data_IF_305631423496
#
_entry.id   IF_305631423496
#
_cell.length_a   1.000
_cell.length_b   1.000
_cell.length_c   1.000
_cell.angle_alpha   90.00
_cell.angle_beta   90.00
_cell.angle_gamma   90.00
#
_symmetry.space_group_name_H-M   'P 1'
#
loop_
_entity.id
_entity.type
_entity.pdbx_description
1 polymer ?
#
# COMPACT_ATOMS: atom_id res chain seq x y z
N UNK A 1 -7.15 2.63 -5.22
CA UNK A 1 -5.83 2.60 -5.55
C UNK A 1 -5.22 1.76 -6.37
N UNK A 2 -3.74 2.17 -7.58
CA UNK A 2 -3.50 1.59 -8.32
C UNK A 2 -1.73 1.11 -8.03
N UNK A 3 -1.68 0.39 -7.11
CA UNK A 3 0.12 0.32 -7.03
C UNK A 3 0.93 -0.30 -8.76
N UNK A 4 1.55 0.31 -8.70
CA UNK A 4 2.97 -0.22 -10.12
C UNK A 4 4.24 -0.54 -9.28
N UNK A 5 4.43 -1.80 -10.38
CA UNK A 5 5.85 -2.85 -9.93
C UNK A 5 6.97 -2.35 -10.79
N UNK A 6 7.21 -1.48 -11.38
CA UNK A 6 8.33 -1.22 -12.63
C UNK A 6 9.51 -1.75 -12.07
N UNK A 7 9.61 -2.09 -11.52
CA UNK A 7 11.21 -2.97 -11.31
C UNK A 7 10.85 -4.22 -10.69
N UNK A 8 9.44 -5.09 -10.66
CA UNK A 8 9.11 -6.38 -10.88
C UNK A 8 9.95 -7.33 -11.76
N UNK A 9 10.62 -7.82 -11.89
CA UNK A 9 11.03 -8.83 -12.87
C UNK A 9 9.62 -10.05 -13.01
N UNK A 10 8.97 -9.68 -13.37
CA UNK A 10 7.66 -10.71 -13.87
C UNK A 10 8.31 -11.94 -14.84
N UNK A 11 9.46 -11.61 -15.35
CA UNK A 11 9.76 -13.05 -16.44
C UNK A 11 10.34 -14.19 -15.21
N UNK A 12 10.97 -13.53 -14.31
CA UNK A 12 11.75 -14.40 -13.54
C UNK A 12 11.33 -14.91 -12.65
N UNK A 13 9.73 -14.94 -11.87
CA UNK A 13 8.74 -15.35 -11.27
C UNK A 13 8.46 -16.67 -11.47
N UNK A 14 8.09 -17.61 -10.94
CA UNK A 14 8.41 -19.30 -10.67
C UNK A 14 6.91 -18.97 -11.16
N UNK A 15 6.25 -20.49 -11.74
CA UNK A 15 5.00 -20.76 -11.80
C UNK A 15 3.92 -20.80 -10.68
N UNK A 16 4.85 -20.97 -9.30
CA UNK A 16 4.32 -20.65 -8.31
C UNK A 16 3.66 -19.23 -8.10
N UNK A 17 4.85 -18.46 -7.59
CA UNK A 17 4.98 -17.13 -7.69
C UNK A 17 3.83 -16.26 -8.63
N UNK A 18 3.88 -16.60 -10.15
CA UNK A 18 2.76 -15.98 -11.21
C UNK A 18 1.50 -16.19 -10.44
N UNK A 19 0.99 -17.85 -10.10
CA UNK A 19 -0.34 -18.04 -9.69
C UNK A 19 -0.54 -17.16 -8.66
N UNK A 20 0.12 -17.17 -7.77
CA UNK A 20 0.35 -16.37 -6.23
C UNK A 20 -0.04 -14.88 -6.64
N UNK A 21 0.64 -13.98 -7.63
CA UNK A 21 0.50 -13.00 -7.66
C UNK A 21 -0.61 -12.39 -8.74
N UNK A 22 -1.14 -13.85 -9.71
CA UNK A 22 -2.48 -13.76 -10.30
C UNK A 22 -3.52 -13.97 -9.32
N UNK A 23 -3.57 -14.48 -8.07
CA UNK A 23 -4.76 -14.89 -7.03
C UNK A 23 -5.06 -13.62 -6.48
N UNK A 24 -3.67 -12.76 -6.05
CA UNK A 24 -3.72 -11.35 -5.29
C UNK A 24 -4.39 -10.33 -6.04
N UNK A 25 -4.38 -10.59 -8.02
CA UNK A 25 -5.10 -9.75 -8.69
C UNK A 25 -4.06 -9.17 -9.22
N UNK A 26 -2.82 -9.19 -9.43
CA UNK A 26 -1.57 -8.57 -10.27
C UNK A 26 -1.62 -8.84 -11.84
N UNK A 27 -1.43 -7.79 -12.74
CA UNK A 27 -1.61 -8.01 -14.05
C UNK A 27 -0.71 -7.51 -14.35
N UNK A 28 -0.34 -7.46 -15.69
CA UNK A 28 0.43 -6.63 -16.83
C UNK A 28 -0.34 -5.83 -17.72
N UNK A 29 0.31 -4.34 -17.56
CA UNK A 29 -0.73 -3.26 -18.30
C UNK A 29 0.39 -2.83 -18.93
N UNK A 30 0.89 -2.49 -20.00
CA UNK A 30 1.87 -2.27 -20.72
C UNK A 30 3.71 -2.51 -20.76
N UNK A 31 3.40 -4.03 -20.21
CA UNK A 31 4.78 -5.12 -19.75
C UNK A 31 5.14 -4.42 -18.07
N UNK A 32 4.09 -3.28 -17.79
CA UNK A 32 4.13 -3.07 -15.61
C UNK A 32 3.12 -3.80 -15.10
N UNK A 33 3.41 -4.72 -14.36
CA UNK A 33 2.76 -5.34 -12.92
C UNK A 33 1.90 -4.26 -12.26
N UNK A 34 0.71 -4.63 -12.26
CA UNK A 34 0.03 -3.72 -11.64
C UNK A 34 -1.00 -4.22 -10.90
N UNK A 35 -1.19 -3.88 -9.92
CA UNK A 35 -2.23 -3.82 -8.64
C UNK A 35 -3.59 -2.56 -8.69
N UNK A 36 -4.84 -3.39 -8.60
CA UNK A 36 -5.60 -2.53 -8.23
C UNK A 36 -6.39 -2.95 -7.09
N UNK A 37 -6.37 -1.92 -6.27
CA UNK A 37 -6.91 -1.85 -4.76
C UNK A 37 -8.23 -1.19 -4.42
N UNK A 38 -9.12 -1.76 -4.13
CA UNK A 38 -10.82 -0.76 -3.71
C UNK A 38 -10.85 -0.45 -2.39
N UNK A 39 -10.47 0.68 -1.84
CA UNK A 39 -9.85 1.12 -0.96
C UNK A 39 -11.24 0.52 0.44
N UNK A 40 -12.37 1.22 0.26
CA UNK A 40 -13.83 0.26 1.09
C UNK A 40 -14.04 -1.04 0.97
N UNK A 41 -13.54 -1.69 0.03
CA UNK A 41 -13.38 -3.02 0.01
C UNK A 41 -12.47 -3.84 1.05
N UNK A 42 -11.24 -3.27 1.25
CA UNK A 42 -10.00 -3.56 1.86
C UNK A 42 -10.37 -3.33 3.49
N UNK A 43 -10.98 -1.88 3.76
CA UNK A 43 -11.54 -1.93 5.24
C UNK A 43 -12.07 -2.48 5.84
N UNK A 44 -13.18 -2.83 4.40
CA UNK A 44 -14.34 -3.71 5.36
C UNK A 44 -14.07 -4.99 5.38
N UNK A 45 -13.17 -5.87 4.68
CA UNK A 45 -12.15 -6.85 4.71
C UNK A 45 -11.48 -6.81 6.25
N UNK A 46 -10.69 -5.84 7.00
CA UNK A 46 -9.80 -5.46 8.12
C UNK A 46 -10.89 -5.57 9.12
N UNK A 47 -11.84 -4.62 8.68
CA UNK A 47 -13.27 -4.95 10.05
C UNK A 47 -13.22 -6.41 10.76
N UNK A 48 -13.83 -7.25 9.25
CA UNK A 48 -14.18 -8.27 9.52
C UNK A 48 -13.12 -9.51 10.10
N UNK A 49 -11.50 -9.11 9.81
CA UNK A 49 -10.82 -9.82 10.28
C UNK A 49 -10.00 -9.40 11.58
N UNK A 50 -11.07 -8.36 12.20
CA UNK A 50 -10.08 -7.83 13.67
C UNK A 50 -8.46 -7.11 13.34
N UNK A 51 -8.32 -7.04 11.95
CA UNK A 51 -7.08 -5.88 11.68
C UNK A 51 -7.56 -4.39 11.90
N UNK A 52 -8.45 -3.57 12.47
CA UNK A 52 -8.82 -2.50 12.76
C UNK A 52 -9.35 -2.17 14.18
N UNK A 53 -8.39 -1.34 15.03
CA UNK A 53 -8.64 -1.18 16.27
C UNK A 53 -8.80 0.23 16.78
N UNK A 54 -8.61 0.94 15.86
CA UNK A 54 -7.99 2.24 16.02
C UNK A 54 -8.56 3.42 15.16
N UNK A 55 -9.19 3.59 13.53
CA UNK A 55 -9.20 4.61 13.21
C UNK A 55 -10.77 4.87 12.60
N UNK A 56 -11.66 6.06 13.12
CA UNK A 56 -12.35 6.39 12.50
C UNK A 56 -12.77 6.90 11.31
N UNK A 57 -12.24 5.84 10.39
CA UNK A 57 -12.21 5.76 8.69
C UNK A 57 -11.34 6.60 8.22
N UNK A 58 -10.85 7.75 8.54
CA UNK A 58 -9.80 8.44 8.45
C UNK A 58 -8.79 8.02 7.54
N UNK A 59 -8.57 8.53 5.94
CA UNK A 59 -7.40 7.93 5.37
C UNK A 59 -6.34 9.24 5.29
N UNK A 60 -6.70 10.69 5.29
CA UNK A 60 -5.99 11.90 5.01
C UNK A 60 -7.28 12.55 4.63
N UNK A 61 -5.98 13.15 3.80
CA UNK A 61 -7.24 14.59 2.64
C UNK A 61 -6.57 14.21 1.13
N UNK A 62 -7.65 14.75 0.73
CA UNK A 62 -7.19 15.27 -1.38
C UNK A 62 -7.50 16.46 -1.46
N UNK A 63 -7.44 17.25 -2.72
CA UNK A 63 -8.43 18.38 -3.18
C UNK A 63 -9.40 17.87 -4.04
N UNK A 64 -10.55 18.47 -3.83
CA UNK A 64 -11.41 18.57 -4.98
C UNK A 64 -11.91 19.90 -5.53
N UNK A 65 -11.24 20.01 -6.83
CA UNK A 65 -11.83 21.37 -7.61
C UNK A 65 -10.43 22.87 -6.54
N UNK A 66 -9.88 22.46 -6.32
CA UNK A 66 -8.87 23.12 -5.24
C UNK A 66 -9.31 23.03 -3.28
N UNK A 67 -10.44 22.60 -3.05
CA UNK A 67 -10.99 22.77 -1.67
C UNK A 67 -10.71 21.25 -1.43
N UNK A 68 -9.61 21.37 0.13
CA UNK A 68 -9.49 20.52 0.64
C UNK A 68 -10.79 19.62 0.95
N UNK A 69 -10.40 18.19 1.24
CA UNK A 69 -11.38 17.21 1.23
C UNK A 69 -10.74 15.89 2.31
N UNK A 70 -11.28 15.83 3.36
CA UNK A 70 -11.21 14.72 3.81
C UNK A 70 -11.62 13.42 3.51
N UNK A 71 -10.95 12.35 3.53
CA UNK A 71 -11.32 10.90 2.87
C UNK A 71 -11.34 10.17 4.16
N UNK A 72 -12.95 9.47 3.94
CA UNK A 72 -13.38 8.69 5.00
C UNK A 72 -13.98 7.28 4.40
N UNK A 73 -13.91 6.22 4.98
CA UNK A 73 -13.47 4.64 4.23
C UNK A 73 -13.26 4.73 2.91
N UNK A 74 -12.09 5.71 2.22
CA UNK A 74 -11.95 5.39 1.15
C UNK A 74 -12.93 5.77 -0.15
N UNK A 75 -13.62 6.60 0.88
CA UNK A 75 -14.78 7.54 0.20
C UNK A 75 -15.15 9.21 0.60
N UNK A 76 -14.75 10.57 -0.28
CA UNK A 76 -15.21 11.68 -0.62
C UNK A 76 -16.29 12.08 -0.45
N UNK A 77 -16.55 13.12 -0.10
CA UNK A 77 -17.87 14.52 -0.46
C UNK A 77 -17.50 15.22 -1.67
N UNK A 78 -17.75 15.52 -2.08
CA UNK A 78 -18.13 16.58 -3.85
C UNK A 78 -19.42 17.26 -3.42
N UNK A 79 -18.98 18.73 -3.35
CA UNK A 79 -20.04 19.71 -3.43
C UNK A 79 -20.45 20.17 -4.47
N UNK A 80 -20.19 19.82 -5.82
CA UNK A 80 -20.53 20.37 -6.72
C UNK A 80 -20.98 18.83 -7.91
N UNK A 81 -22.05 19.50 -8.58
CA UNK A 81 -22.46 18.56 -9.39
C UNK A 81 -22.18 18.24 -10.66
N UNK A 82 -20.76 18.91 -11.10
CA UNK A 82 -20.07 19.09 -12.30
C UNK A 82 -19.68 17.76 -12.79
N UNK A 83 -19.76 17.67 -14.45
CA UNK A 83 -19.43 16.69 -14.93
C UNK A 83 -18.11 16.10 -14.64
N UNK A 84 -17.63 16.73 -14.99
CA UNK A 84 -15.66 16.79 -14.48
C UNK A 84 -15.45 17.28 -13.18
N UNK A 85 -14.34 16.87 -12.18
CA UNK A 85 -14.14 17.51 -11.01
C UNK A 85 -12.15 16.98 -11.34
N UNK A 86 -11.34 18.30 -10.83
CA UNK A 86 -9.74 17.91 -10.72
C UNK A 86 -9.67 17.39 -9.57
N UNK A 87 -8.68 16.72 -9.26
CA UNK A 87 -8.21 15.98 -8.01
C UNK A 87 -7.08 15.95 -7.72
N UNK A 88 -6.41 16.29 -6.77
CA UNK A 88 -4.85 16.12 -6.24
C UNK A 88 -4.63 15.14 -5.35
N UNK A 89 -4.08 14.92 -5.33
CA UNK A 89 -3.54 13.67 -4.05
C UNK A 89 -1.39 13.74 -4.03
N UNK A 90 -1.03 14.75 -3.42
CA UNK A 90 -0.05 14.36 -3.39
C UNK A 90 0.48 16.17 -4.05
N UNK A 91 1.11 15.16 -5.06
CA UNK A 91 1.69 16.05 -6.43
C UNK A 91 0.77 16.09 -7.20
N UNK A 92 0.11 14.14 -7.28
CA UNK A 92 -0.78 13.93 -8.51
C UNK A 92 -1.85 14.75 -8.93
N UNK A 93 -2.15 15.31 -10.02
CA UNK A 93 -3.25 15.67 -10.35
C UNK A 93 -4.04 15.08 -11.45
N UNK A 94 -5.50 14.93 -11.19
CA UNK A 94 -6.19 14.08 -12.29
C UNK A 94 -7.27 14.78 -12.92
N UNK A 95 -8.40 14.77 -13.98
CA UNK A 95 -9.21 15.32 -14.10
C UNK A 95 -10.61 13.58 -13.58
N UNK A 96 -11.32 13.71 -13.52
CA UNK A 96 -12.05 12.86 -13.19
C UNK A 96 -13.75 13.30 -13.56
N UNK A 97 -14.34 11.90 -14.21
CA UNK A 97 -15.34 12.11 -15.17
C UNK A 97 -16.55 11.52 -14.51
N UNK A 98 -17.85 12.35 -14.23
CA UNK A 98 -18.71 11.49 -13.17
C UNK A 98 -19.18 10.32 -13.63
N UNK A 99 -19.57 9.21 -13.17
CA UNK A 99 -20.06 8.25 -13.77
C UNK A 99 -21.59 8.04 -13.88
N UNK A 100 -22.69 7.30 -14.54
CA UNK A 100 -23.69 7.09 -14.77
C UNK A 100 -24.14 7.46 -13.94
N UNK A 101 -24.08 6.46 -12.84
CA UNK A 101 -24.78 6.25 -11.42
C UNK A 101 -24.24 8.16 -10.64
N UNK A 102 -23.75 8.69 -11.25
CA UNK A 102 -23.44 10.18 -10.11
C UNK A 102 -22.19 10.34 -9.44
N UNK A 103 -21.54 9.02 -9.38
CA UNK A 103 -20.68 8.61 -8.28
C UNK A 103 -18.87 9.54 -9.16
N UNK A 104 -18.16 9.87 -8.57
CA UNK A 104 -16.37 9.20 -8.82
C UNK A 104 -15.72 8.66 -8.69
N UNK A 105 -14.91 7.79 -9.20
CA UNK A 105 -13.90 7.17 -9.59
C UNK A 105 -12.52 7.57 -9.40
N UNK A 106 -11.76 7.46 -8.36
CA UNK A 106 -10.57 8.22 -8.12
C UNK A 106 -9.31 7.03 -8.20
N UNK A 107 -8.67 6.94 -8.93
CA UNK A 107 -7.37 5.71 -9.64
C UNK A 107 -6.52 7.01 -8.74
N UNK A 108 -5.69 6.75 -7.16
CA UNK A 108 -4.42 7.35 -6.69
C UNK A 108 -3.60 6.04 -7.17
N UNK A 109 -2.56 6.35 -8.21
CA UNK A 109 -1.39 5.36 -8.73
C UNK A 109 -0.50 5.52 -7.88
N UNK A 110 0.48 4.77 -7.43
CA UNK A 110 1.26 4.71 -6.51
C UNK A 110 2.71 3.21 -6.84
N UNK A 111 3.73 4.11 -7.06
CA UNK A 111 5.10 2.94 -7.42
C UNK A 111 5.82 2.45 -6.21
N UNK A 112 4.90 1.14 -5.88
CA UNK A 112 5.63 0.42 -4.98
C UNK A 112 7.08 0.32 -4.79
N UNK A 113 7.25 0.17 -6.02
CA UNK A 113 8.92 -0.07 -5.84
C UNK A 113 9.72 1.03 -5.56
N UNK A 114 9.35 2.34 -5.98
CA UNK A 114 9.81 3.72 -5.12
C UNK A 114 9.45 3.22 -3.38
N UNK A 115 8.14 2.75 -3.07
CA UNK A 115 7.76 2.88 -2.06
C UNK A 115 8.91 2.12 -1.16
N UNK A 116 9.20 0.45 -1.68
CA UNK A 116 10.00 -0.52 -1.33
C UNK A 116 11.23 0.36 -0.97
N UNK A 117 12.08 1.58 -1.90
CA UNK A 117 13.13 2.37 -1.80
C UNK A 117 13.02 3.07 -0.82
N UNK A 118 11.94 3.50 -0.80
CA UNK A 118 11.58 4.44 0.45
C UNK A 118 11.75 4.02 2.03
N UNK A 119 11.51 2.86 2.14
CA UNK A 119 10.98 2.28 3.35
C UNK A 119 12.55 1.77 3.93
N UNK A 120 13.48 0.56 2.53
CA UNK A 120 14.83 0.27 2.69
C UNK A 120 15.87 1.82 2.95
N UNK A 121 15.81 2.70 2.21
CA UNK A 121 16.50 3.94 2.42
C UNK A 121 16.85 5.02 3.32
N UNK A 122 15.35 4.56 4.08
CA UNK A 122 15.10 5.29 5.63
C UNK A 122 15.82 4.31 7.04
N UNK A 123 16.08 2.97 6.64
CA UNK A 123 16.73 2.56 7.27
C UNK A 123 18.01 2.32 8.11
N UNK A 124 19.14 3.28 7.77
CA UNK A 124 20.36 3.60 8.09
C UNK A 124 20.56 4.06 9.77
N UNK A 125 19.25 4.68 10.01
CA UNK A 125 19.13 5.59 11.40
C UNK A 125 18.42 5.24 12.51
N UNK A 126 17.73 4.42 12.90
CA UNK A 126 16.40 4.04 13.58
C UNK A 126 17.04 2.55 14.25
N UNK A 127 16.79 1.83 13.59
CA UNK A 127 16.43 0.08 13.91
C UNK A 127 17.57 -0.38 12.74
N UNK A 128 17.95 -1.34 12.89
CA UNK A 128 18.91 -2.25 12.14
C UNK A 128 17.59 -3.33 11.15
N UNK A 129 17.87 -3.24 10.08
CA UNK A 129 17.04 -4.32 9.27
C UNK A 129 18.51 -5.48 8.42
N UNK A 130 17.99 -6.36 8.59
CA UNK A 130 18.36 -7.61 8.16
C UNK A 130 19.08 -7.33 6.11
N UNK A 131 19.84 -7.87 5.95
CA UNK A 131 20.24 -8.09 5.08
C UNK A 131 19.62 -8.39 3.87
N UNK A 132 19.67 -7.88 2.37
CA UNK A 132 19.18 -8.68 1.64
C UNK A 132 18.80 -9.72 0.64
N UNK A 133 17.99 -10.71 1.64
CA UNK A 133 18.13 -12.05 1.04
C UNK A 133 17.97 -12.84 2.58
N UNK A 134 17.99 -11.91 3.36
CA UNK A 134 18.22 -12.98 4.76
C UNK A 134 16.51 -13.18 5.36
N UNK A 135 16.24 -13.91 6.11
CA UNK A 135 14.73 -14.36 6.78
C UNK A 135 14.79 -13.49 8.42
N UNK A 136 13.61 -13.22 8.01
CA UNK A 136 13.58 -12.79 9.66
C UNK A 136 12.53 -13.58 10.47
N UNK A 137 12.86 -13.71 11.65
CA UNK A 137 12.07 -14.53 12.58
C UNK A 137 10.80 -13.97 13.57
N UNK A 138 9.76 -14.23 14.14
CA UNK A 138 9.04 -13.92 14.88
C UNK A 138 9.85 -13.10 16.21
N UNK A 139 9.63 -11.89 16.38
CA UNK A 139 10.42 -11.10 17.77
C UNK A 139 11.60 -10.50 17.23
N UNK A 140 12.00 -10.65 15.50
CA UNK A 140 12.97 -9.66 14.89
C UNK A 140 12.36 -8.32 15.12
N UNK A 141 13.76 -7.24 15.05
CA UNK A 141 13.32 -6.28 15.01
C UNK A 141 13.11 -5.87 13.08
N UNK A 142 11.91 -4.48 13.36
CA UNK A 142 11.99 -4.58 11.40
C UNK A 142 11.52 -2.99 11.64
N UNK A 143 12.40 -2.02 10.66
CA UNK A 143 11.56 -0.84 10.45
C UNK A 143 10.43 -0.83 9.77
N UNK A 144 9.98 -1.82 8.77
CA UNK A 144 8.88 -2.12 8.50
C UNK A 144 8.21 -4.14 8.41
N UNK A 145 7.20 -4.12 8.56
CA UNK A 145 6.32 -5.36 8.64
C UNK A 145 5.92 -5.17 6.98
N UNK A 146 6.74 -4.90 5.89
CA UNK A 146 6.73 -5.43 4.26
C UNK A 146 6.75 -6.63 3.81
N UNK A 147 7.00 -7.59 4.89
CA UNK A 147 7.15 -9.01 4.74
C UNK A 147 6.39 -9.58 5.45
N UNK A 148 5.28 -9.39 6.17
CA UNK A 148 4.76 -10.50 7.58
C UNK A 148 2.95 -10.53 6.16
N UNK A 149 3.01 -10.62 4.87
CA UNK A 149 1.82 -10.58 4.54
C UNK A 149 1.28 -12.64 4.05
N UNK A 150 0.35 -13.05 3.81
CA UNK A 150 -0.12 -14.15 3.74
C UNK A 150 0.97 -15.26 3.58
N UNK A 151 1.68 -14.82 1.99
CA UNK A 151 1.82 -15.57 1.29
C UNK A 151 3.51 -15.28 1.49
N UNK A 152 3.85 -14.59 2.56
CA UNK A 152 5.07 -14.29 3.13
C UNK A 152 5.68 -15.44 3.17
N UNK A 153 7.51 -15.30 2.20
CA UNK A 153 8.30 -16.58 2.61
C UNK A 153 9.50 -15.77 3.74
N UNK A 154 9.36 -14.72 4.57
CA UNK A 154 9.46 -13.98 5.51
C UNK A 154 11.16 -13.38 5.47
N UNK A 155 10.99 -13.17 4.04
CA UNK A 155 12.67 -12.68 3.77
C UNK A 155 12.47 -10.91 3.45
N UNK A 156 13.97 -10.57 3.88
CA UNK A 156 14.07 -9.11 3.53
C UNK A 156 14.59 -9.31 1.82
N UNK A 157 13.80 -9.67 0.47
CA UNK A 157 13.66 -9.11 -0.69
C UNK A 157 13.70 -7.77 -1.33
N UNK A 158 14.82 -7.56 -2.14
CA UNK A 158 14.86 -6.11 -3.28
C UNK A 158 13.87 -6.18 -4.41
N UNK A 159 13.20 -5.31 -4.46
CA UNK A 159 12.23 -4.84 -5.26
C UNK A 159 12.32 -5.48 -6.49
N UNK A 160 13.09 -6.33 -7.18
CA UNK A 160 12.85 -6.75 -8.25
C UNK A 160 13.00 -8.22 -8.23
N UNK A 161 12.85 -8.39 -7.13
CA UNK A 161 12.30 -9.54 -6.97
C UNK A 161 11.04 -10.02 -7.15
N UNK A 162 9.92 -10.82 -7.51
CA UNK A 162 8.46 -10.95 -7.81
C UNK A 162 8.17 -11.65 -6.25
N UNK A 163 8.81 -12.54 -5.50
CA UNK A 163 8.52 -12.60 -4.01
C UNK A 163 8.34 -11.59 -2.99
N UNK A 164 9.00 -10.23 -3.31
CA UNK A 164 9.16 -9.20 -3.05
C UNK A 164 7.70 -8.50 -2.32
N UNK A 165 7.19 -8.23 -3.72
CA UNK A 165 5.17 -7.82 -3.80
C UNK A 165 4.65 -9.13 -3.27
N UNK A 166 4.56 -10.58 -3.17
CA UNK A 166 4.01 -10.96 -2.61
C UNK A 166 3.98 -11.45 -1.16
N UNK A 167 5.43 -11.30 -0.90
CA UNK A 167 4.87 -10.58 0.87
C UNK A 167 4.65 -9.54 1.02
N UNK A 168 4.51 -8.72 0.51
CA UNK A 168 4.32 -7.18 0.71
C UNK A 168 2.59 -6.95 0.50
N UNK A 169 1.71 -8.04 -0.25
CA UNK A 169 0.73 -7.94 -0.32
C UNK A 169 -0.44 -8.14 1.08
N UNK A 170 -1.34 -7.66 1.76
CA UNK A 170 -1.63 -7.76 3.10
C UNK A 170 -0.87 -7.72 4.20
N UNK A 171 0.05 -7.19 3.87
CA UNK A 171 1.04 -7.29 5.27
C UNK A 171 0.86 -5.69 5.64
N UNK A 172 1.31 -5.40 6.88
CA UNK A 172 1.13 -4.63 8.13
C UNK A 172 1.27 -2.99 6.87
N UNK A 173 2.43 -3.02 6.24
CA UNK A 173 2.92 -1.78 5.58
C UNK A 173 1.67 -1.96 4.20
N UNK A 174 1.35 -3.04 3.76
CA UNK A 174 0.00 -3.01 2.75
C UNK A 174 -1.17 -2.10 3.39
N UNK A 175 -1.79 -2.44 4.74
CA UNK A 175 -2.83 -2.10 5.22
C UNK A 175 -2.71 -0.65 5.52
N UNK A 176 -1.01 -0.27 5.83
CA UNK A 176 -0.67 1.08 6.68
C UNK A 176 -0.99 1.79 5.27
N UNK A 177 -0.19 1.34 3.85
CA UNK A 177 -0.31 1.93 2.80
C UNK A 177 -1.79 2.77 2.39
N UNK A 178 -2.80 1.37 2.25
CA UNK A 178 -3.87 2.08 2.30
C UNK A 178 -4.59 3.22 3.21
N UNK A 179 -4.02 3.24 4.63
CA UNK A 179 -4.95 4.16 5.38
C UNK A 179 -3.72 5.45 5.83
N UNK A 180 -2.91 5.59 5.69
CA UNK A 180 -1.96 6.44 6.79
C UNK A 180 -1.00 6.49 5.49
N UNK A 181 -0.87 6.32 3.77
CA UNK A 181 -0.12 6.89 3.01
C UNK A 181 -1.02 7.59 1.92
N UNK A 182 -0.88 8.83 1.53
CA UNK A 182 -1.85 9.63 0.47
C UNK A 182 -0.96 9.17 -1.04
N UNK A 183 0.26 9.23 -0.72
CA UNK A 183 1.13 8.95 -1.57
C UNK A 183 2.56 8.20 -1.45
N UNK A 184 3.20 7.62 -2.40
CA UNK A 184 4.67 6.53 -2.28
C UNK A 184 5.72 7.33 -1.58
N UNK A 185 5.50 8.68 -1.27
CA UNK A 185 6.87 9.32 -0.91
C UNK A 185 6.60 9.13 0.42
N UNK A 186 5.51 9.43 1.42
CA UNK A 186 4.96 9.51 2.51
C UNK A 186 5.18 8.21 3.27
N UNK A 187 4.93 7.30 2.33
CA UNK A 187 4.86 6.17 3.15
C UNK A 187 6.00 5.49 4.17
N UNK A 188 5.42 4.84 5.73
CA UNK A 188 6.18 4.52 6.75
C UNK A 188 7.53 5.79 6.76
N UNK A 189 6.98 6.89 6.99
CA UNK A 189 8.23 8.13 6.98
C UNK A 189 7.99 8.81 8.73
N UNK A 190 6.95 8.01 9.19
CA UNK A 190 7.48 8.58 10.55
C UNK A 190 8.41 7.86 11.47
N UNK A 191 8.87 9.10 12.43
CA UNK A 191 10.17 8.44 13.18
C UNK A 191 10.56 7.30 14.64
N UNK A 192 9.39 6.48 13.85
CA UNK A 192 9.02 5.40 14.74
C UNK A 192 9.32 4.04 13.75
N UNK A 193 10.01 3.16 13.58
CA UNK A 193 10.04 1.84 13.99
C UNK A 193 8.23 1.07 13.36
N UNK A 194 8.12 -0.08 12.66
CA UNK A 194 6.88 -0.83 12.59
C UNK A 194 5.86 0.38 12.68
N UNK A 195 5.92 1.64 12.25
CA UNK A 195 4.51 2.68 12.12
C UNK A 195 3.33 1.82 11.91
N UNK A 196 3.47 1.10 10.56
CA UNK A 196 1.83 0.62 10.26
C UNK A 196 1.71 -0.28 11.36
N UNK A 197 2.44 -0.80 11.98
CA UNK A 197 1.85 -1.75 12.69
C UNK A 197 1.32 -1.29 13.88
N UNK A 198 2.32 -0.22 14.60
CA UNK A 198 1.58 0.29 15.43
C UNK A 198 0.33 0.56 15.57
N UNK A 199 0.25 1.38 14.14
CA UNK A 199 -1.25 1.93 14.02
C UNK A 199 -1.95 0.86 13.99
N UNK A 200 -2.14 -0.13 13.27
CA UNK A 200 -2.95 -1.59 13.27
C UNK A 200 -3.31 -1.86 14.71
N UNK A 201 -2.40 -1.61 15.48
CA UNK A 201 -2.19 -2.46 16.89
C UNK A 201 -1.60 -4.16 17.33
N UNK A 202 -0.84 -3.88 16.04
CA UNK A 202 0.02 -5.19 16.17
C UNK A 202 1.06 -5.27 16.24
N UNK A 203 1.72 -6.20 16.21
CA UNK A 203 3.51 -6.07 17.36
C UNK A 203 4.01 -5.79 16.26
N UNK A 204 5.52 -4.54 16.93
CA UNK A 204 6.15 -3.94 15.84
C UNK A 204 6.81 -4.21 15.89
N UNK A 205 7.42 -5.49 16.53
CA UNK A 205 8.65 -6.80 16.10
C UNK A 205 7.83 -7.55 14.85
N UNK A 206 8.90 -8.31 14.26
CA UNK A 206 8.38 -8.87 13.08
C UNK A 206 7.54 -10.01 13.50
N UNK A 207 6.12 -10.56 12.67
CA UNK A 207 5.28 -11.66 13.10
C UNK A 207 4.93 -11.63 11.45
N UNK A 208 3.83 -13.07 11.29
CA UNK A 208 3.26 -13.24 10.59
C UNK A 208 1.47 -13.52 10.40
N UNK A 209 0.74 -13.16 9.61
CA UNK A 209 -0.45 -12.94 9.06
C UNK A 209 -0.86 -14.17 8.78
#
# INVERSE_FOLDING_TARGET
MKYTAEDMDWKSATNKQKEILKEQGWKLENGIPVLYVSVPEELEYNQKHGHDHSHEGHQGTLQVNGVEKDIHNGTFDVDSNNETIKIMVGEEKNEVKKQEDGTYQVIVEKNLSQMFENMDKKQKEAVGTLGYGDTYYPGDWVHCNRFNGPNSDDRHLRKWNPQAYINFYKSDCYHGALMYCTDHNSCNINERPAYCSYMQNHSVLYHRH
#
